data_IF_154952748581
#
_entry.id   IF_154952748581
#
_cell.length_a   1.000
_cell.length_b   1.000
_cell.length_c   1.000
_cell.angle_alpha   90.00
_cell.angle_beta   90.00
_cell.angle_gamma   90.00
#
_symmetry.space_group_name_H-M   'P 1'
#
loop_
_entity.id
_entity.type
_entity.pdbx_description
1 polymer ?
#
# COMPACT_ATOMS: atom_id res chain seq x y z
N UNK A 1 -5.07 -12.43 -5.56
CA UNK A 1 -5.76 -11.75 -6.63
C UNK A 1 -7.45 -12.55 -6.67
N UNK A 2 -7.26 -13.80 -7.48
CA UNK A 2 -8.82 -14.50 -7.34
C UNK A 2 -9.26 -14.83 -6.25
N UNK A 3 -8.51 -15.28 -4.83
CA UNK A 3 -8.90 -15.53 -3.75
C UNK A 3 -9.75 -14.10 -3.53
N UNK A 4 -8.70 -12.46 -3.43
CA UNK A 4 -9.35 -11.48 -2.79
C UNK A 4 -11.47 -11.37 -3.50
N UNK A 5 -11.10 -11.56 -4.83
CA UNK A 5 -11.87 -11.58 -5.71
C UNK A 5 -13.36 -12.33 -5.26
N UNK A 6 -12.77 -13.54 -5.22
CA UNK A 6 -13.77 -13.99 -5.05
C UNK A 6 -14.47 -13.81 -3.52
N UNK A 7 -13.69 -13.49 -2.24
CA UNK A 7 -14.07 -13.55 -1.31
C UNK A 7 -15.43 -11.91 -0.75
N UNK A 8 -14.30 -10.94 -2.17
CA UNK A 8 -15.79 -9.88 -1.91
C UNK A 8 -16.56 -9.62 -2.90
N UNK A 9 -16.75 -10.57 -4.01
CA UNK A 9 -17.94 -11.09 -4.49
C UNK A 9 -19.21 -11.05 -3.88
N UNK A 10 -18.35 -12.56 -2.95
CA UNK A 10 -19.27 -13.23 -2.03
C UNK A 10 -20.19 -11.95 -1.10
N UNK A 11 -19.17 -11.23 -0.58
CA UNK A 11 -19.81 -10.13 0.33
C UNK A 11 -20.93 -9.10 -0.58
N UNK A 12 -20.37 -8.71 -1.25
CA UNK A 12 -20.95 -7.61 -2.47
C UNK A 12 -22.24 -8.32 -2.66
N UNK A 13 -22.70 -9.41 -3.22
CA UNK A 13 -23.68 -10.85 -3.17
C UNK A 13 -24.68 -10.57 -2.10
N UNK A 14 -24.07 -10.63 -1.17
CA UNK A 14 -24.64 -10.72 -0.13
C UNK A 14 -25.14 -9.38 0.87
N UNK A 15 -24.62 -7.83 0.57
CA UNK A 15 -25.24 -7.15 0.76
C UNK A 15 -26.22 -6.46 -0.15
N UNK A 16 -25.94 -7.12 -1.66
CA UNK A 16 -27.18 -6.65 -2.40
C UNK A 16 -28.02 -7.81 -2.28
N UNK A 17 -28.51 -8.76 -1.65
CA UNK A 17 -29.24 -9.18 -1.35
C UNK A 17 -29.94 -8.83 -0.05
N UNK A 18 -29.00 -8.37 0.77
CA UNK A 18 -29.58 -7.79 1.97
C UNK A 18 -30.07 -6.37 1.87
N UNK A 19 -29.78 -5.32 0.87
CA UNK A 19 -30.74 -4.41 0.04
C UNK A 19 -32.11 -4.79 -0.47
N UNK A 20 -32.11 -5.71 -1.02
CA UNK A 20 -33.20 -6.23 -1.71
C UNK A 20 -33.98 -6.77 -1.02
N UNK A 21 -33.84 -7.71 0.20
CA UNK A 21 -34.85 -7.61 1.30
C UNK A 21 -35.34 -6.73 1.88
N UNK A 22 -34.21 -5.59 2.50
CA UNK A 22 -35.09 -4.54 3.60
C UNK A 22 -36.00 -3.41 2.78
N UNK A 23 -35.52 -3.18 0.98
CA UNK A 23 -35.61 -1.71 1.14
C UNK A 23 -36.08 -2.41 -1.46
N UNK A 24 -36.31 -3.77 -1.64
CA UNK A 24 -36.93 -4.27 -2.41
C UNK A 24 -35.53 -3.46 -3.91
N UNK A 25 -35.95 -3.24 -5.20
CA UNK A 25 -35.33 -2.93 -6.58
C UNK A 25 -34.73 -1.59 -5.88
N UNK A 26 -35.46 -0.54 -5.92
CA UNK A 26 -35.16 1.13 -5.41
C UNK A 26 -33.94 1.25 -4.76
N UNK A 27 -33.40 0.36 -4.05
CA UNK A 27 -32.42 0.60 -2.62
C UNK A 27 -31.39 -0.33 -3.58
N UNK A 28 -31.61 -1.32 -4.26
CA UNK A 28 -30.32 -1.77 -5.15
C UNK A 28 -29.81 -0.92 -5.88
N UNK A 29 -30.85 -0.37 -6.44
CA UNK A 29 -30.41 0.37 -8.27
C UNK A 29 -29.88 1.70 -7.46
N UNK A 30 -30.09 2.23 -5.70
CA UNK A 30 -29.40 3.29 -5.29
C UNK A 30 -28.23 3.17 -5.29
N UNK A 31 -28.09 1.78 -4.69
CA UNK A 31 -26.67 0.98 -4.43
C UNK A 31 -25.38 1.39 -5.23
N UNK A 32 -26.20 0.71 -6.07
CA UNK A 32 -25.30 0.59 -7.39
C UNK A 32 -24.90 1.33 -8.30
N UNK A 33 -25.96 2.68 -8.57
CA UNK A 33 -25.55 4.07 -8.80
C UNK A 33 -24.59 4.51 -7.92
N UNK A 34 -24.63 4.87 -6.84
CA UNK A 34 -23.82 5.48 -6.22
C UNK A 34 -22.46 4.58 -5.79
N UNK A 35 -21.97 3.48 -6.05
CA UNK A 35 -21.27 2.78 -6.03
C UNK A 35 -20.69 2.76 -7.87
N UNK A 36 -21.28 2.93 -8.78
CA UNK A 36 -20.84 3.30 -10.04
C UNK A 36 -20.35 4.50 -10.29
N UNK A 37 -20.74 5.67 -9.93
CA UNK A 37 -20.05 7.18 -9.63
C UNK A 37 -19.19 7.26 -8.69
N UNK A 38 -18.72 6.31 -7.86
CA UNK A 38 -17.69 6.08 -7.11
C UNK A 38 -16.12 5.84 -7.84
N UNK A 39 -17.16 4.74 -8.28
CA UNK A 39 -15.81 3.95 -9.64
C UNK A 39 -15.28 4.69 -10.62
N UNK A 40 -16.23 5.22 -11.05
CA UNK A 40 -15.81 6.11 -12.35
C UNK A 40 -14.87 7.39 -12.21
N UNK A 41 -15.46 7.58 -10.73
CA UNK A 41 -14.40 9.28 -10.23
C UNK A 41 -12.96 8.37 -9.92
N UNK A 42 -12.68 6.99 -9.23
CA UNK A 42 -11.20 6.74 -8.94
C UNK A 42 -10.60 6.44 -10.39
N UNK A 43 -11.41 5.57 -11.18
CA UNK A 43 -10.65 5.42 -12.86
C UNK A 43 -9.50 6.38 -13.43
N UNK A 44 -9.75 7.62 -13.50
CA UNK A 44 -8.58 8.38 -13.47
C UNK A 44 -6.96 8.42 -12.33
N UNK A 45 -7.63 8.54 -11.33
CA UNK A 45 -6.71 8.10 -10.30
C UNK A 45 -5.94 6.69 -10.54
N UNK A 46 -6.34 5.16 -10.83
CA UNK A 46 -6.14 4.17 -10.53
C UNK A 46 -4.99 4.12 -11.99
N UNK A 47 -5.77 4.81 -13.49
CA UNK A 47 -4.64 4.81 -14.29
C UNK A 47 -3.53 5.69 -14.49
N UNK A 48 -3.65 6.93 -13.68
CA UNK A 48 -1.83 7.52 -12.91
C UNK A 48 -1.32 6.74 -12.58
N UNK A 49 -1.93 5.83 -11.26
CA UNK A 49 -1.19 5.32 -10.52
C UNK A 49 0.03 3.91 -11.09
N UNK A 50 -1.01 3.47 -12.12
CA UNK A 50 -0.54 2.03 -12.68
C UNK A 50 -0.07 2.38 -13.93
N UNK A 51 0.27 3.62 -14.16
CA UNK A 51 0.92 4.17 -15.12
C UNK A 51 2.41 4.48 -14.51
N UNK A 52 1.95 5.15 -13.38
CA UNK A 52 3.37 5.08 -12.60
C UNK A 52 4.15 3.66 -12.22
N UNK A 53 3.00 3.06 -11.97
CA UNK A 53 4.12 1.76 -11.06
C UNK A 53 4.71 0.75 -12.59
N UNK A 54 3.68 1.21 -13.58
CA UNK A 54 4.92 0.67 -14.52
C UNK A 54 6.16 1.15 -15.42
N UNK A 55 6.28 2.50 -14.74
CA UNK A 55 7.37 3.66 -15.45
C UNK A 55 8.23 3.25 -14.28
N UNK A 56 7.93 3.12 -12.92
CA UNK A 56 8.80 2.73 -11.62
C UNK A 56 9.56 1.56 -12.10
N UNK A 57 8.71 0.03 -12.09
CA UNK A 57 8.99 -1.05 -12.91
C UNK A 57 10.61 -1.30 -13.71
N UNK A 58 10.10 -0.08 -14.79
CA UNK A 58 10.78 0.13 -16.02
C UNK A 58 12.14 0.87 -15.32
N UNK A 59 11.98 1.47 -14.86
CA UNK A 59 13.05 2.73 -14.11
C UNK A 59 13.94 2.28 -12.92
N UNK A 60 13.22 1.39 -12.14
CA UNK A 60 14.52 0.07 -11.16
C UNK A 60 15.02 -1.01 -11.70
N UNK A 61 16.07 -0.89 -12.57
CA UNK A 61 16.62 -2.05 -13.23
C UNK A 61 17.26 -2.97 -11.67
N UNK A 62 17.22 -4.13 -12.39
CA UNK A 62 17.59 -5.10 -11.07
C UNK A 62 19.28 -4.55 -10.68
N UNK A 63 19.86 -3.85 -11.37
CA UNK A 63 21.40 -3.29 -11.23
C UNK A 63 20.93 -2.46 -10.03
N UNK A 64 19.86 -1.56 -10.30
CA UNK A 64 19.96 -0.15 -9.27
C UNK A 64 19.57 -0.93 -8.02
N UNK A 65 18.42 -1.65 -8.16
CA UNK A 65 17.84 -2.49 -6.56
C UNK A 65 19.32 -3.54 -6.02
N UNK A 66 20.17 -4.18 -7.16
CA UNK A 66 21.01 -4.46 -5.93
C UNK A 66 22.07 -3.82 -5.58
N UNK A 67 22.25 -2.33 -5.90
CA UNK A 67 22.86 -1.34 -5.35
C UNK A 67 22.62 -0.31 -4.25
N UNK A 68 21.26 -0.45 -4.47
CA UNK A 68 20.90 0.58 -3.69
C UNK A 68 19.52 0.20 -2.72
N UNK A 69 19.27 -1.17 -3.17
CA UNK A 69 18.44 -1.76 -2.27
C UNK A 69 18.13 -2.80 -1.60
N UNK A 70 19.67 -3.72 -1.71
CA UNK A 70 19.97 -5.03 -1.32
C UNK A 70 20.32 -4.88 0.57
N UNK A 71 20.42 -6.08 0.70
CA UNK A 71 20.33 -6.47 2.32
C UNK A 71 21.86 -5.64 2.68
N UNK A 72 22.80 -5.36 1.81
CA UNK A 72 24.30 -5.24 1.71
C UNK A 72 24.01 -3.57 1.68
N UNK A 73 23.07 -2.71 1.28
CA UNK A 73 22.74 -1.52 1.11
C UNK A 73 22.41 -0.55 2.42
N UNK A 74 22.19 -1.53 3.88
CA UNK A 74 22.30 -1.30 4.88
C UNK A 74 21.06 0.20 5.15
N UNK A 75 21.76 0.66 5.86
CA UNK A 75 21.09 2.17 6.10
C UNK A 75 20.27 3.03 4.83
N UNK A 76 21.10 2.61 4.17
CA UNK A 76 20.80 3.56 2.62
C UNK A 76 19.69 3.19 1.98
N UNK A 77 19.68 1.94 1.91
CA UNK A 77 18.09 0.93 1.10
C UNK A 77 16.74 1.10 2.23
N UNK A 78 17.20 1.39 3.36
CA UNK A 78 16.61 1.42 4.91
C UNK A 78 15.79 2.83 4.26
N UNK A 79 16.64 4.11 4.22
CA UNK A 79 16.39 5.24 4.01
C UNK A 79 15.59 5.86 2.67
N UNK A 80 15.85 5.29 1.50
CA UNK A 80 14.84 4.97 0.14
C UNK A 80 13.92 4.67 0.71
N UNK A 81 13.87 3.19 0.49
CA UNK A 81 12.44 2.89 1.06
C UNK A 81 11.41 3.27 2.07
N UNK A 82 11.90 4.33 3.15
CA UNK A 82 11.32 4.72 4.12
C UNK A 82 10.79 6.12 2.96
N UNK A 83 11.41 6.85 2.62
CA UNK A 83 11.09 7.75 1.57
C UNK A 83 9.92 7.29 0.38
N UNK A 84 10.04 6.31 0.10
CA UNK A 84 9.49 5.56 -1.36
C UNK A 84 7.96 5.02 -0.54
N UNK A 85 8.00 4.39 0.49
CA UNK A 85 6.57 3.92 1.14
C UNK A 85 5.83 5.17 1.39
N UNK A 86 6.28 6.35 2.02
CA UNK A 86 5.73 8.00 2.56
C UNK A 86 4.95 8.06 0.84
N UNK A 87 6.02 8.26 0.14
CA UNK A 87 5.39 8.84 -0.86
C UNK A 87 4.69 7.77 -1.90
N UNK A 88 4.84 6.91 -1.34
CA UNK A 88 3.22 5.58 -2.82
C UNK A 88 2.37 6.32 -1.84
N UNK A 89 1.44 6.48 -2.77
CA UNK A 89 -0.41 6.56 -2.49
C UNK A 89 -0.80 5.59 -2.62
N UNK A 90 -1.93 5.53 -1.13
CA UNK A 90 -2.97 4.65 -1.55
C UNK A 90 -2.08 3.04 -0.57
N UNK A 91 -3.16 2.76 0.59
CA UNK A 91 -3.11 1.29 0.79
C UNK A 91 -2.74 0.38 -0.14
N UNK A 92 -2.97 -1.04 0.28
CA UNK A 92 -2.89 -2.62 -0.33
C UNK A 92 -2.88 -1.73 -1.89
N UNK A 93 -3.99 -1.95 -2.60
CA UNK A 93 -3.65 -2.25 -4.04
C UNK A 93 -2.28 -1.45 -4.68
N UNK A 94 -2.19 -0.51 -4.14
CA UNK A 94 -0.96 0.42 -4.81
C UNK A 94 -0.04 0.53 -4.81
N UNK A 95 0.55 0.51 -3.77
CA UNK A 95 1.85 -0.13 -2.76
C UNK A 95 2.17 -1.99 -2.76
N UNK A 96 1.09 -2.42 -3.01
CA UNK A 96 1.70 -4.22 -3.30
C UNK A 96 2.33 -4.59 -4.18
N UNK A 97 1.40 -3.80 -5.88
CA UNK A 97 2.49 -3.97 -6.77
C UNK A 97 3.90 -3.66 -6.91
N UNK A 98 4.44 -2.45 -6.21
CA UNK A 98 5.57 -1.85 -6.13
C UNK A 98 6.31 -2.90 -4.58
N UNK A 99 5.62 -3.03 -3.81
CA UNK A 99 6.63 -4.33 -2.74
C UNK A 99 7.03 -5.32 -3.13
N UNK A 100 5.67 -5.92 -4.72
CA UNK A 100 6.20 -6.87 -5.41
C UNK A 100 7.32 -7.11 -6.35
N UNK A 101 7.44 -6.06 -6.64
CA UNK A 101 8.29 -5.39 -7.63
C UNK A 101 10.27 -5.44 -6.98
N UNK A 102 10.12 -4.93 -6.20
CA UNK A 102 10.67 -4.96 -4.97
C UNK A 102 11.38 -6.51 -4.78
N UNK A 103 10.66 -6.99 -4.13
CA UNK A 103 11.01 -8.68 -4.01
C UNK A 103 11.08 -9.18 -5.20
N UNK A 104 10.55 -9.33 -6.41
CA UNK A 104 11.30 -9.55 -7.35
C UNK A 104 12.38 -9.37 -8.02
N UNK A 105 12.84 -8.35 -7.95
CA UNK A 105 13.96 -7.64 -8.11
C UNK A 105 15.21 -8.16 -7.24
N UNK A 106 14.77 -8.56 -6.12
CA UNK A 106 16.07 -8.99 -4.79
C UNK A 106 15.99 -7.86 -4.62
N UNK A 107 15.43 -7.01 -3.66
CA UNK A 107 15.45 -6.24 -2.24
C UNK A 107 15.30 -6.86 -1.62
N UNK A 108 16.54 -6.19 -0.25
CA UNK A 108 16.36 -6.86 0.80
C UNK A 108 15.50 -6.47 1.62
N UNK A 109 15.43 -7.78 2.65
CA UNK A 109 14.07 -7.79 3.29
C UNK A 109 13.78 -6.73 4.11
N UNK A 110 15.18 -6.16 4.65
CA UNK A 110 14.64 -5.05 5.59
C UNK A 110 13.99 -4.04 5.03
N UNK A 111 14.70 -3.58 3.36
CA UNK A 111 14.48 -2.91 2.53
C UNK A 111 13.06 -2.89 2.45
N UNK A 112 12.00 -4.00 1.77
CA UNK A 112 10.45 -4.54 1.50
C UNK A 112 9.79 -4.45 2.65
N UNK A 113 10.50 -4.80 4.26
CA UNK A 113 9.41 -4.34 5.21
C UNK A 113 9.35 -3.09 5.74
N UNK A 114 10.79 -2.39 5.41
CA UNK A 114 10.58 -0.24 6.03
C UNK A 114 9.63 0.05 4.76
N UNK A 115 9.17 -0.28 3.67
CA UNK A 115 8.62 0.08 2.47
C UNK A 115 7.32 0.12 2.97
N UNK A 116 6.73 -1.21 3.34
CA UNK A 116 5.42 -2.10 3.45
C UNK A 116 4.95 -0.92 4.51
N UNK A 117 5.84 -0.71 5.97
CA UNK A 117 5.90 0.17 7.27
C UNK A 117 5.54 1.26 7.22
N UNK A 118 6.65 2.16 6.01
CA UNK A 118 6.20 3.23 5.82
C UNK A 118 5.11 3.57 4.89
N UNK A 119 4.89 2.96 3.84
CA UNK A 119 3.43 3.11 3.57
C UNK A 119 2.16 2.75 4.19
N UNK A 120 2.29 1.77 5.44
CA UNK A 120 1.30 1.60 6.06
C UNK A 120 0.87 2.66 6.89
N UNK A 121 2.06 2.77 7.39
CA UNK A 121 2.22 4.36 8.73
C UNK A 121 2.10 5.96 7.96
N UNK A 122 2.56 5.81 6.87
CA UNK A 122 3.10 7.33 6.84
C UNK A 122 2.87 7.57 5.19
N UNK A 123 1.52 7.32 4.51
CA UNK A 123 0.94 7.40 3.48
C UNK A 123 0.78 8.98 3.24
N UNK A 124 1.39 9.98 1.95
CA UNK A 124 1.61 11.19 2.29
C UNK A 124 -0.46 11.43 1.51
N UNK A 125 -0.67 11.12 0.51
CA UNK A 125 -2.32 11.12 0.33
C UNK A 125 -3.19 10.97 1.18
N UNK A 126 -2.80 10.27 2.61
CA UNK A 126 -3.45 10.10 3.87
C UNK A 126 -3.49 11.49 4.60
N UNK A 127 -2.49 12.21 4.45
CA UNK A 127 -2.27 13.28 5.50
C UNK A 127 -3.52 14.43 5.43
N UNK A 128 -4.19 14.86 4.26
CA UNK A 128 -4.93 15.95 4.05
C UNK A 128 -6.09 15.40 4.74
N UNK A 129 -6.31 13.63 4.00
CA UNK A 129 -8.41 13.40 4.78
C UNK A 129 -7.72 13.30 6.26
N UNK A 130 -6.51 12.90 6.80
CA UNK A 130 -6.63 12.65 7.80
C UNK A 130 -6.36 14.28 9.01
N UNK A 131 -6.42 15.21 8.69
CA UNK A 131 -6.36 16.50 9.30
C UNK A 131 -8.10 16.65 9.02
N UNK A 132 -8.44 16.41 7.96
CA UNK A 132 -10.25 17.28 7.26
C UNK A 132 -10.90 16.00 8.10
N UNK A 133 -10.33 14.91 8.38
CA UNK A 133 -11.35 13.89 9.76
C UNK A 133 -11.57 14.48 11.41
N UNK A 134 -9.74 14.39 11.76
CA UNK A 134 -9.57 14.03 12.82
C UNK A 134 -9.05 15.71 13.30
N UNK A 135 -8.10 16.74 12.34
CA UNK A 135 -8.06 17.64 12.54
C UNK A 135 -6.33 17.64 12.99
N UNK A 136 -5.96 18.49 13.04
CA UNK A 136 -4.37 18.49 12.06
C UNK A 136 -3.26 18.08 13.86
N UNK A 137 -3.82 18.45 15.05
CA UNK A 137 -3.54 18.14 16.22
C UNK A 137 -2.78 16.67 16.08
N UNK A 138 -3.97 15.91 15.93
CA UNK A 138 -3.72 14.27 16.01
C UNK A 138 -3.22 13.75 15.07
N UNK A 139 -3.23 14.07 13.86
CA UNK A 139 -2.68 13.78 12.27
C UNK A 139 -0.76 14.62 12.70
N UNK A 140 -0.61 15.08 13.05
CA UNK A 140 0.66 15.61 13.35
C UNK A 140 1.57 14.72 14.61
N UNK A 141 0.63 14.46 15.27
CA UNK A 141 0.86 13.61 17.00
C UNK A 141 1.36 12.33 16.09
N UNK A 142 0.19 11.38 15.74
CA UNK A 142 0.44 10.26 14.81
C UNK A 142 1.68 10.42 14.14
N UNK A 143 1.83 11.31 13.17
CA UNK A 143 3.19 11.42 12.06
C UNK A 143 4.13 11.47 12.74
N UNK A 144 4.41 11.97 13.79
CA UNK A 144 5.69 12.31 14.66
C UNK A 144 5.82 11.16 15.54
N UNK A 145 5.63 10.39 16.09
CA UNK A 145 5.42 9.36 16.79
C UNK A 145 5.96 8.11 15.85
N UNK A 146 4.98 8.15 14.46
CA UNK A 146 5.37 6.99 13.61
C UNK A 146 6.33 7.20 12.63
N UNK A 147 7.28 8.27 12.65
CA UNK A 147 8.40 8.38 11.81
C UNK A 147 9.08 7.34 12.02
N UNK A 148 9.88 7.51 12.97
CA UNK A 148 10.70 6.46 13.56
C UNK A 148 10.38 4.67 13.41
N UNK A 149 8.87 4.37 12.85
CA UNK A 149 8.71 2.79 13.11
C UNK A 149 9.16 2.68 11.83
N UNK A 150 9.02 2.91 11.00
CA UNK A 150 9.93 2.28 9.14
C UNK A 150 10.83 1.79 9.10
N UNK A 151 11.96 2.98 9.66
CA UNK A 151 13.31 2.36 9.85
C UNK A 151 13.40 1.32 10.91
N UNK A 152 12.68 1.14 11.76
CA UNK A 152 13.12 0.13 12.68
C UNK A 152 12.39 -0.87 12.36
N UNK A 153 11.28 -1.62 11.96
CA UNK A 153 10.85 -2.11 11.66
C UNK A 153 11.62 -3.19 10.04
N UNK A 154 12.22 -1.70 9.87
CA UNK A 154 13.11 -3.09 8.63
C UNK A 154 14.55 -3.38 9.06
N UNK A 155 15.46 -2.48 10.31
CA UNK A 155 16.22 -2.96 10.60
C UNK A 155 16.34 -4.38 11.53
N UNK A 156 14.80 -4.28 12.06
CA UNK A 156 14.10 -5.81 12.65
C UNK A 156 14.57 -6.78 12.23
N UNK A 157 13.49 -6.48 10.81
CA UNK A 157 13.55 -7.63 9.93
C UNK A 157 14.74 -7.84 9.03
N UNK A 158 15.81 -6.85 8.46
CA UNK A 158 16.72 -7.43 8.92
C UNK A 158 17.76 -8.02 9.46
N UNK A 159 17.46 -7.92 10.75
CA UNK A 159 18.46 -8.97 12.10
C UNK A 159 17.44 -10.47 12.21
N UNK A 160 16.38 -10.44 11.74
CA UNK A 160 15.79 -11.54 12.39
C UNK A 160 15.00 -12.17 11.21
N UNK A 161 15.25 -12.20 10.27
CA UNK A 161 14.89 -12.45 8.81
C UNK A 161 15.77 -13.98 8.62
N UNK A 162 17.02 -14.11 8.31
CA UNK A 162 17.42 -15.19 8.66
C UNK A 162 17.45 -15.76 9.57
N UNK A 163 16.68 -15.85 10.70
CA UNK A 163 16.14 -16.73 11.87
C UNK A 163 14.59 -17.51 11.53
N UNK A 164 14.01 -16.45 11.30
CA UNK A 164 12.78 -16.83 10.96
C UNK A 164 12.47 -17.32 9.35
N UNK A 165 12.90 -17.19 8.06
CA UNK A 165 12.34 -17.65 7.31
C UNK A 165 13.97 -18.65 6.36
N UNK A 166 14.81 -18.74 7.09
CA UNK A 166 15.86 -19.80 7.07
C UNK A 166 17.07 -18.89 5.77
N UNK A 167 18.12 -19.11 6.19
CA UNK A 167 18.97 -18.60 5.06
C UNK A 167 18.72 -18.48 3.62
N UNK A 168 17.98 -17.74 2.88
CA UNK A 168 17.75 -17.71 1.45
C UNK A 168 19.21 -17.01 0.89
#
# INVERSE_FOLDING_TARGET
MKAALIVMGVMLLGVVGLAAWRGGWPLVSEGLMRGGKESLALLPLLAVVFLLTGFVQVLLPRELVANWLSDEAGWRGIGVAWVAGALTPGGGPIGMPLAAALVRSGAGLGVVVTYLTSLSLLSFIRVPMEIAIYGGRLTGVRLLISLALPPMAGLLAQALGPLLLGRT
#
